data_IF_801132816950
#
_entry.id   IF_801132816950
#
_cell.length_a   1.000
_cell.length_b   1.000
_cell.length_c   1.000
_cell.angle_alpha   90.00
_cell.angle_beta   90.00
_cell.angle_gamma   90.00
#
_symmetry.space_group_name_H-M   'P 1'
#
loop_
_entity.id
_entity.type
_entity.pdbx_description
1 polymer ?
#
# COMPACT_ATOMS: atom_id res chain seq x y z
N UNK A 1 -35.76 -16.26 -9.34
CA UNK A 1 -35.16 -15.23 -9.58
C UNK A 1 -33.69 -14.93 -8.73
N UNK A 2 -32.71 -15.16 -10.13
CA UNK A 2 -31.04 -15.41 -9.78
C UNK A 2 -30.87 -13.96 -8.79
N UNK A 3 -30.57 -13.76 -8.12
CA UNK A 3 -29.69 -12.37 -7.48
C UNK A 3 -28.14 -13.01 -7.90
N UNK A 4 -27.70 -12.27 -8.64
CA UNK A 4 -26.27 -12.72 -9.66
C UNK A 4 -25.98 -12.17 -7.94
N UNK A 5 -25.21 -13.20 -8.05
CA UNK A 5 -24.25 -12.78 -6.81
C UNK A 5 -23.06 -12.41 -7.50
N UNK A 6 -23.06 -10.39 -7.24
CA UNK A 6 -22.05 -9.80 -7.52
C UNK A 6 -20.49 -10.18 -6.96
N UNK A 7 -19.57 -10.90 -7.39
CA UNK A 7 -18.24 -11.37 -7.27
C UNK A 7 -17.84 -10.35 -6.49
N UNK A 8 -17.55 -10.27 -5.13
CA UNK A 8 -17.18 -8.92 -4.88
C UNK A 8 -15.69 -9.15 -4.85
N UNK A 9 -14.80 -8.30 -5.79
CA UNK A 9 -13.27 -7.93 -5.70
C UNK A 9 -12.50 -6.68 -5.20
N UNK A 10 -11.62 -6.95 -4.80
CA UNK A 10 -10.71 -5.87 -3.98
C UNK A 10 -10.57 -5.05 -5.32
N UNK A 11 -10.50 -3.78 -5.01
CA UNK A 11 -10.29 -2.58 -6.43
C UNK A 11 -9.01 -2.47 -6.46
N UNK A 12 -8.49 -2.89 -7.85
CA UNK A 12 -6.68 -2.81 -8.42
C UNK A 12 -6.44 -1.09 -7.69
N UNK A 13 -7.19 0.00 -7.73
CA UNK A 13 -6.37 0.96 -7.15
C UNK A 13 -6.12 1.01 -5.53
N UNK A 14 -6.74 0.05 -5.31
CA UNK A 14 -6.51 0.03 -3.47
C UNK A 14 -5.07 -0.52 -3.75
N UNK A 15 -5.01 -2.00 -4.07
CA UNK A 15 -3.64 -2.67 -4.48
C UNK A 15 -2.55 -1.95 -4.90
N UNK A 16 -2.82 -1.22 -5.77
CA UNK A 16 -2.06 -0.39 -6.24
C UNK A 16 -1.29 1.13 -5.10
N UNK A 17 -2.40 1.05 -4.70
CA UNK A 17 -1.95 2.36 -3.57
C UNK A 17 -1.27 1.71 -2.00
N UNK A 18 -2.15 0.60 -1.43
CA UNK A 18 -1.25 -0.38 -0.62
C UNK A 18 0.29 -0.46 -0.44
N UNK A 19 0.35 -0.88 -2.21
CA UNK A 19 1.68 -1.16 -2.48
C UNK A 19 2.87 -0.03 -2.50
N UNK A 20 2.33 1.35 -2.76
CA UNK A 20 3.21 2.12 -3.18
C UNK A 20 2.86 2.94 -1.50
N UNK A 21 2.17 2.42 -0.74
CA UNK A 21 2.47 3.05 0.87
C UNK A 21 3.27 2.28 1.41
N UNK A 22 3.31 1.04 1.47
CA UNK A 22 3.85 -0.33 2.44
C UNK A 22 5.89 0.61 2.63
N UNK A 23 6.24 0.73 1.62
CA UNK A 23 7.54 1.72 1.91
C UNK A 23 7.74 2.61 2.36
N UNK A 24 6.73 3.32 2.41
CA UNK A 24 6.84 4.77 3.04
C UNK A 24 7.27 4.58 4.87
N UNK A 25 7.97 5.54 4.85
CA UNK A 25 8.73 5.44 6.27
C UNK A 25 7.47 6.10 7.27
N UNK A 26 7.87 5.97 8.94
CA UNK A 26 7.53 7.07 9.56
C UNK A 26 8.50 8.18 9.48
N UNK A 27 8.66 9.16 9.08
CA UNK A 27 9.67 10.18 9.26
C UNK A 27 9.23 11.37 10.96
N UNK A 28 10.23 11.36 11.37
CA UNK A 28 11.26 11.98 12.56
C UNK A 28 11.30 13.29 11.94
N UNK A 29 10.26 14.26 12.31
CA UNK A 29 10.51 15.88 12.55
C UNK A 29 12.24 16.08 13.09
N UNK A 30 13.18 16.54 12.63
CA UNK A 30 14.32 16.79 13.24
C UNK A 30 14.13 17.63 14.42
N UNK A 31 14.71 17.26 15.62
CA UNK A 31 14.91 18.89 16.71
C UNK A 31 15.54 20.18 16.46
N UNK A 32 16.15 20.34 15.35
CA UNK A 32 16.37 21.44 14.90
C UNK A 32 15.42 21.72 13.53
N UNK A 33 14.31 21.40 13.20
CA UNK A 33 13.50 22.03 12.51
C UNK A 33 12.83 22.81 13.13
N UNK A 34 12.14 24.14 11.67
CA UNK A 34 11.93 24.90 12.32
C UNK A 34 10.62 25.00 11.82
N UNK A 35 9.42 25.75 12.45
CA UNK A 35 8.19 25.62 11.24
C UNK A 35 8.07 26.84 10.60
N UNK A 36 7.27 26.34 9.39
CA UNK A 36 7.00 27.28 8.04
C UNK A 36 5.61 27.53 8.33
N UNK A 37 5.46 28.70 7.49
CA UNK A 37 4.17 28.93 6.65
C UNK A 37 3.59 28.66 5.21
N UNK A 38 2.83 27.86 5.06
CA UNK A 38 2.31 27.45 3.62
C UNK A 38 1.16 27.75 3.38
N UNK A 39 0.76 28.55 2.16
CA UNK A 39 -0.09 28.99 1.75
C UNK A 39 -0.28 28.78 0.76
N UNK A 40 -1.88 29.47 -0.18
CA UNK A 40 -2.19 29.95 -1.47
C UNK A 40 -1.64 31.23 -1.65
N UNK A 41 -1.12 31.50 -2.86
CA UNK A 41 -0.79 32.32 -3.57
C UNK A 41 -0.31 32.57 -5.10
N UNK A 42 -0.78 33.33 -5.76
CA UNK A 42 -0.64 33.55 -7.06
C UNK A 42 -1.15 32.59 -7.89
N UNK A 43 -1.86 31.85 -7.75
CA UNK A 43 -2.51 30.46 -8.23
C UNK A 43 -1.64 29.10 -7.88
N UNK A 44 -0.18 29.22 -6.63
CA UNK A 44 0.16 28.18 -6.53
C UNK A 44 0.40 28.10 -5.08
N UNK A 45 0.22 26.89 -4.44
CA UNK A 45 0.51 26.28 -2.98
C UNK A 45 2.09 26.54 -2.97
N UNK A 46 2.51 27.48 -2.14
CA UNK A 46 4.57 27.74 -1.72
C UNK A 46 4.40 28.31 0.16
N UNK A 47 5.33 27.83 0.20
CA UNK A 47 6.16 27.92 1.58
C UNK A 47 6.37 29.87 1.30
N UNK A 48 5.51 30.35 2.04
CA UNK A 48 5.32 31.51 2.59
C UNK A 48 6.55 32.54 3.52
N UNK A 49 6.73 31.12 4.68
CA UNK A 49 8.03 32.01 5.86
C UNK A 49 8.45 30.63 6.11
N UNK A 50 9.80 30.74 6.22
CA UNK A 50 10.74 29.84 6.74
C UNK A 50 11.86 30.48 7.31
N UNK A 51 12.30 30.01 8.25
CA UNK A 51 13.87 30.88 8.97
C UNK A 51 15.18 30.06 8.35
N UNK A 52 16.16 30.63 8.03
CA UNK A 52 16.24 32.42 8.15
C UNK A 52 15.64 33.11 7.64
N UNK A 53 15.00 32.82 5.81
CA UNK A 53 14.41 33.15 4.82
C UNK A 53 14.26 32.24 4.34
N UNK A 54 12.95 32.15 2.79
CA UNK A 54 12.46 30.83 2.28
C UNK A 54 13.40 30.67 0.76
N UNK A 55 14.02 31.55 0.78
CA UNK A 55 15.29 31.13 -0.31
C UNK A 55 16.10 30.52 0.57
N UNK A 56 17.05 31.15 1.86
CA UNK A 56 17.93 30.48 2.15
C UNK A 56 17.47 28.91 2.78
N UNK A 57 16.23 28.76 3.37
CA UNK A 57 15.94 27.49 3.73
C UNK A 57 15.53 26.72 2.81
N UNK A 58 15.07 26.73 1.51
CA UNK A 58 14.86 26.30 0.57
C UNK A 58 16.13 25.48 -0.03
N UNK A 59 17.31 26.65 -0.36
CA UNK A 59 19.06 26.06 -0.33
C UNK A 59 18.93 25.21 0.31
N UNK A 60 18.60 25.28 1.78
CA UNK A 60 19.53 24.00 2.48
C UNK A 60 18.81 22.43 2.40
N UNK A 61 17.05 23.18 2.09
CA UNK A 61 16.24 21.40 1.82
C UNK A 61 16.78 20.86 0.35
N UNK A 62 17.57 21.43 -1.02
CA UNK A 62 17.72 21.17 -1.56
C UNK A 62 19.56 20.42 -1.32
N UNK A 63 19.87 20.95 -0.80
CA UNK A 63 21.68 20.28 -0.37
C UNK A 63 21.27 19.24 0.85
N UNK A 64 20.23 19.04 1.43
CA UNK A 64 20.29 18.03 2.32
C UNK A 64 19.68 17.14 1.66
N UNK A 65 18.83 17.00 0.33
CA UNK A 65 18.44 16.26 -0.78
C UNK A 65 19.74 15.02 -1.38
N UNK A 66 19.07 13.94 -1.28
CA UNK A 66 20.63 13.05 -2.34
C UNK A 66 19.70 13.09 -3.85
N UNK A 67 18.58 13.48 -3.64
CA UNK A 67 17.93 13.63 -5.20
C UNK A 67 19.01 14.64 -6.40
N UNK A 68 19.94 13.80 -6.76
CA UNK A 68 20.87 14.31 -7.68
C UNK A 68 19.93 13.92 -9.30
N UNK A 69 19.63 15.04 -10.01
CA UNK A 69 19.14 14.82 -11.15
C UNK A 69 20.53 14.93 -12.16
N UNK A 70 20.60 14.07 -13.05
CA UNK A 70 21.41 12.99 -13.90
C UNK A 70 22.54 14.71 -14.24
N UNK A 71 23.45 15.09 -13.49
CA UNK A 71 24.19 15.97 -14.19
C UNK A 71 23.94 17.13 -13.93
N UNK A 72 22.91 18.00 -13.90
CA UNK A 72 21.89 18.84 -14.07
C UNK A 72 21.27 19.42 -12.48
N UNK A 73 21.25 20.55 -11.81
CA UNK A 73 20.44 20.86 -10.84
C UNK A 73 19.33 20.44 -10.89
N UNK A 74 18.44 19.91 -10.14
CA UNK A 74 17.23 19.49 -10.03
C UNK A 74 16.18 20.59 -10.06
N UNK A 75 15.32 21.10 -10.41
CA UNK A 75 14.03 21.78 -10.93
C UNK A 75 13.60 21.69 -9.47
N UNK A 76 13.61 20.40 -8.82
CA UNK A 76 12.45 20.45 -7.83
C UNK A 76 12.74 19.05 -7.07
N UNK A 77 12.70 18.87 -5.58
CA UNK A 77 13.10 17.94 -5.02
C UNK A 77 11.73 17.04 -4.60
N UNK A 78 12.21 16.04 -4.12
CA UNK A 78 10.29 15.05 -3.30
C UNK A 78 10.72 15.26 -2.01
N UNK A 79 9.91 15.95 -1.63
CA UNK A 79 9.31 17.02 -0.15
C UNK A 79 8.52 16.38 0.70
N UNK A 80 7.88 16.52 1.69
CA UNK A 80 7.15 16.08 2.87
C UNK A 80 6.72 17.49 3.73
N UNK A 81 5.76 17.16 3.44
CA UNK A 81 4.63 18.50 4.60
C UNK A 81 3.95 17.81 5.83
N UNK A 82 4.03 18.21 7.04
CA UNK A 82 3.92 17.70 8.04
C UNK A 82 3.18 18.59 9.32
N UNK A 83 1.69 18.59 8.88
CA UNK A 83 1.07 19.61 9.69
C UNK A 83 0.95 19.55 11.05
N UNK A 84 1.29 18.38 11.71
CA UNK A 84 1.28 18.51 12.67
C UNK A 84 2.06 17.16 13.68
N UNK A 85 2.60 17.47 14.98
CA UNK A 85 3.08 16.14 15.14
C UNK A 85 2.57 16.13 16.82
N UNK A 86 2.86 14.89 17.54
CA UNK A 86 2.27 14.91 18.22
C UNK A 86 3.70 14.77 19.71
N UNK A 87 3.55 15.82 20.63
CA UNK A 87 4.53 16.07 21.94
C UNK A 87 3.90 14.93 23.22
N UNK A 88 4.88 14.37 23.72
CA UNK A 88 4.66 13.86 25.27
C UNK A 88 4.23 15.23 25.87
N UNK A 89 2.54 14.90 27.16
CA UNK A 89 3.01 15.96 28.18
C UNK A 89 4.06 15.50 29.71
N UNK A 90 4.88 16.28 29.79
CA UNK A 90 5.56 15.76 30.48
C UNK A 90 4.73 16.54 32.02
N UNK A 91 4.24 15.37 32.46
CA UNK A 91 3.66 15.46 34.25
C UNK A 91 4.74 15.00 34.95
N UNK A 92 5.57 15.63 35.89
CA UNK A 92 5.76 15.13 37.01
C UNK A 92 7.17 14.72 36.67
N UNK A 93 7.89 15.37 36.38
CA UNK A 93 9.43 15.88 36.75
C UNK A 93 9.96 14.27 36.40
N UNK A 94 9.46 12.88 35.90
CA UNK A 94 10.23 12.07 35.88
C UNK A 94 9.99 11.01 34.41
N UNK A 95 11.42 11.47 33.86
CA UNK A 95 11.59 11.27 32.27
C UNK A 95 11.06 9.47 32.73
N UNK A 96 9.46 8.80 32.40
CA UNK A 96 9.33 7.61 32.30
C UNK A 96 10.12 6.77 30.76
N UNK A 97 10.80 6.29 30.09
CA UNK A 97 11.30 5.48 29.22
C UNK A 97 12.34 6.07 28.54
N UNK A 98 13.51 6.54 28.61
CA UNK A 98 14.78 6.93 27.97
C UNK A 98 15.16 6.53 26.73
N UNK A 99 13.96 6.13 26.06
CA UNK A 99 14.07 5.59 24.56
C UNK A 99 13.84 6.80 23.33
N UNK A 100 12.84 7.19 23.43
CA UNK A 100 12.19 8.06 22.35
C UNK A 100 11.67 9.42 22.55
N UNK A 101 12.21 10.06 23.86
CA UNK A 101 11.44 11.11 24.42
C UNK A 101 11.90 13.01 23.89
N UNK A 102 12.38 12.43 22.02
CA UNK A 102 12.49 13.68 21.38
C UNK A 102 12.47 13.82 20.22
N UNK A 103 11.30 13.05 19.99
CA UNK A 103 10.83 12.39 18.44
C UNK A 103 9.29 13.11 18.27
N UNK A 104 8.70 14.03 18.29
CA UNK A 104 7.48 14.30 18.02
C UNK A 104 6.83 13.38 17.30
N UNK A 105 5.68 12.69 17.06
CA UNK A 105 5.62 11.46 16.31
C UNK A 105 4.40 12.63 15.09
N UNK A 106 5.00 12.03 14.04
CA UNK A 106 4.52 12.77 12.47
C UNK A 106 3.07 12.26 12.56
N UNK A 107 1.79 12.72 12.63
CA UNK A 107 0.18 12.51 12.72
C UNK A 107 -0.13 12.12 11.09
N UNK A 108 0.26 12.57 10.25
CA UNK A 108 0.30 12.63 8.65
C UNK A 108 1.42 12.95 7.99
N UNK A 109 1.66 12.54 6.88
CA UNK A 109 2.28 13.19 5.77
C UNK A 109 2.30 13.00 4.75
N UNK A 110 2.31 14.15 3.69
CA UNK A 110 2.06 14.30 3.24
C UNK A 110 3.47 14.80 1.89
N UNK A 111 3.22 14.24 0.76
CA UNK A 111 4.36 13.92 -0.02
C UNK A 111 3.72 15.13 -0.89
N UNK A 112 4.90 15.98 -1.61
CA UNK A 112 4.81 16.82 -2.48
C UNK A 112 5.91 16.69 -3.02
N UNK A 113 6.16 17.54 -4.22
CA UNK A 113 7.72 18.23 -5.22
C UNK A 113 7.74 20.02 -4.09
N UNK A 114 9.52 20.01 -4.34
CA UNK A 114 9.20 21.53 -3.90
C UNK A 114 10.02 22.45 -4.67
N UNK A 115 9.98 23.05 -4.88
CA UNK A 115 10.57 23.79 -6.61
C UNK A 115 11.46 24.80 -5.92
N UNK A 116 12.99 25.38 -6.55
CA UNK A 116 13.55 26.30 -5.75
C UNK A 116 13.10 27.62 -5.28
N UNK A 117 12.12 27.74 -6.34
CA UNK A 117 11.06 29.22 -5.80
C UNK A 117 10.79 29.09 -4.49
N UNK A 118 10.13 27.76 -4.00
CA UNK A 118 9.26 27.81 -3.19
C UNK A 118 8.30 27.23 -3.02
N UNK A 119 7.79 27.12 -4.30
CA UNK A 119 6.31 26.57 -4.76
C UNK A 119 6.14 25.00 -4.24
N UNK A 120 5.01 24.37 -3.90
CA UNK A 120 5.09 23.19 -3.21
C UNK A 120 4.21 22.30 -4.40
N UNK A 121 4.27 21.50 -5.15
CA UNK A 121 3.33 20.91 -6.22
C UNK A 121 2.90 19.60 -5.47
N UNK A 122 1.71 18.48 -5.99
CA UNK A 122 1.50 16.97 -5.43
C UNK A 122 2.44 16.42 -6.26
N UNK A 123 2.64 14.93 -5.10
CA UNK A 123 3.68 14.11 -5.80
C UNK A 123 2.66 13.41 -6.51
N UNK A 124 3.00 13.15 -7.71
CA UNK A 124 2.58 12.37 -9.00
C UNK A 124 2.27 10.52 -8.72
N UNK A 125 2.32 10.17 -7.56
CA UNK A 125 3.04 8.94 -7.43
C UNK A 125 2.76 8.65 -6.43
N UNK A 126 2.59 9.24 -5.26
CA UNK A 126 2.35 9.04 -3.60
C UNK A 126 1.25 10.05 -3.24
N UNK A 127 0.42 9.18 -2.28
CA UNK A 127 -0.91 9.99 -1.48
C UNK A 127 -0.21 10.07 -0.19
N UNK A 128 -1.12 11.21 0.20
CA UNK A 128 -1.25 11.30 1.98
C UNK A 128 -1.35 10.02 2.90
N UNK A 129 -0.42 9.84 4.01
CA UNK A 129 -0.31 8.68 4.64
C UNK A 129 -0.97 8.68 6.25
N UNK A 130 -1.40 8.28 6.91
CA UNK A 130 -0.83 8.50 8.65
C UNK A 130 0.40 7.02 8.76
N UNK A 131 1.22 7.15 9.47
CA UNK A 131 2.70 6.14 9.21
C UNK A 131 1.75 4.84 10.15
N UNK A 132 1.86 3.96 9.80
CA UNK A 132 1.16 2.30 10.33
C UNK A 132 1.52 1.86 11.65
N UNK A 133 2.67 2.82 11.91
CA UNK A 133 3.20 2.40 13.38
C UNK A 133 2.40 2.97 14.37
N UNK A 134 1.47 4.11 13.79
CA UNK A 134 0.44 4.56 14.68
C UNK A 134 -1.00 3.77 14.60
N UNK A 135 -0.94 2.94 14.07
CA UNK A 135 -2.88 2.21 13.45
C UNK A 135 -2.77 1.09 13.95
N UNK A 136 -4.05 0.93 15.18
CA UNK A 136 -4.11 -0.63 15.23
C UNK A 136 -4.00 -1.98 13.54
N UNK A 137 -4.43 -2.94 14.02
CA UNK A 137 -3.54 -3.38 15.71
C UNK A 137 -1.55 -3.02 15.22
N UNK A 138 -1.50 -2.54 16.42
CA UNK A 138 0.17 -2.48 17.04
C UNK A 138 0.54 -2.74 18.08
N UNK A 139 1.87 -2.65 18.28
CA UNK A 139 2.31 -3.37 19.82
C UNK A 139 2.81 -2.15 20.48
N UNK A 140 2.86 -0.91 19.71
CA UNK A 140 3.45 0.73 20.08
C UNK A 140 2.09 1.66 20.86
N UNK A 141 3.06 1.88 21.86
CA UNK A 141 1.92 2.74 22.80
C UNK A 141 0.73 3.64 22.80
N UNK A 142 1.51 4.11 21.37
CA UNK A 142 0.65 5.44 20.65
C UNK A 142 -0.55 4.52 19.53
N UNK A 143 -1.34 4.82 19.75
CA UNK A 143 -2.60 4.45 18.51
C UNK A 143 -3.06 5.96 18.27
N UNK A 144 -4.06 6.01 17.14
CA UNK A 144 -4.54 7.21 16.74
C UNK A 144 -6.12 6.49 15.85
N UNK A 145 -5.44 5.68 15.41
CA UNK A 145 -7.21 4.73 14.50
C UNK A 145 -6.41 3.29 14.25
N UNK A 146 -7.62 2.41 13.58
CA UNK A 146 -7.27 1.72 13.37
C UNK A 146 -6.91 1.55 11.17
N UNK A 147 -5.87 0.53 11.37
CA UNK A 147 -5.36 0.39 9.83
C UNK A 147 -6.20 0.05 8.91
N UNK A 148 -7.49 -1.05 9.46
CA UNK A 148 -8.97 -0.76 8.39
C UNK A 148 -9.53 0.12 7.67
N UNK A 149 -9.54 1.53 8.98
CA UNK A 149 -9.66 2.54 8.44
C UNK A 149 -9.27 3.09 7.08
N UNK A 150 -7.80 3.64 7.66
CA UNK A 150 -6.94 3.54 6.34
C UNK A 150 -6.97 2.98 5.30
N UNK A 151 -7.61 1.57 5.27
CA UNK A 151 -7.20 1.02 3.96
C UNK A 151 -8.38 0.93 3.10
N UNK A 152 -9.79 0.81 4.12
CA UNK A 152 -11.01 1.47 3.52
C UNK A 152 -10.79 2.78 3.12
N UNK A 153 -10.24 3.64 3.60
CA UNK A 153 -10.46 5.10 2.67
C UNK A 153 -9.56 5.49 1.22
N UNK A 154 -8.55 4.33 1.16
CA UNK A 154 -7.61 4.20 0.41
C UNK A 154 -8.71 3.39 -1.21
N UNK A 155 -8.76 2.77 -0.49
CA UNK A 155 -10.24 1.99 -1.28
C UNK A 155 -10.72 2.65 -2.10
N UNK A 156 -11.13 4.13 -1.71
CA UNK A 156 -12.32 4.97 -2.11
C UNK A 156 -11.69 5.89 -2.61
N UNK A 157 -10.14 6.38 -3.15
CA UNK A 157 -9.90 7.21 -3.55
C UNK A 157 -9.62 7.02 -4.54
N UNK A 158 -10.12 8.73 -5.54
CA UNK A 158 -8.86 8.64 -6.90
C UNK A 158 -7.63 8.46 -6.81
N UNK A 159 -7.12 8.05 -7.70
CA UNK A 159 -5.50 7.44 -7.82
C UNK A 159 -4.63 9.01 -8.08
N UNK A 160 -5.14 9.88 -8.31
CA UNK A 160 -4.43 10.93 -8.12
C UNK A 160 -4.78 12.60 -7.88
N UNK A 161 -4.05 13.13 -7.17
CA UNK A 161 -4.37 14.87 -6.81
C UNK A 161 -4.13 15.66 -7.84
N UNK A 162 -4.95 16.50 -8.42
CA UNK A 162 -4.58 17.25 -9.52
C UNK A 162 -3.55 18.07 -8.95
N UNK A 163 -3.52 18.94 -7.62
CA UNK A 163 -3.18 19.99 -7.38
C UNK A 163 -2.54 19.99 -5.74
N UNK A 164 -1.82 20.68 -4.86
CA UNK A 164 -1.91 20.20 -3.42
C UNK A 164 -3.26 20.77 -2.38
N UNK A 165 -3.36 21.63 -2.94
CA UNK A 165 -4.87 21.69 -2.73
C UNK A 165 -5.69 20.24 -2.56
N UNK A 166 -5.82 19.49 -3.43
CA UNK A 166 -6.54 18.15 -3.24
C UNK A 166 -5.67 17.23 -2.36
N UNK A 167 -4.32 17.33 -2.48
CA UNK A 167 -3.72 16.52 -1.66
C UNK A 167 -4.03 16.59 -0.34
N UNK A 168 -3.45 18.19 0.06
CA UNK A 168 -4.52 19.10 1.51
C UNK A 168 -6.01 18.36 1.68
N UNK A 169 -6.83 17.84 0.82
CA UNK A 169 -8.56 17.53 1.21
C UNK A 169 -8.32 16.02 1.17
N UNK A 170 -7.63 15.69 0.36
CA UNK A 170 -7.21 13.67 0.64
C UNK A 170 -6.79 13.72 2.56
N UNK A 171 -5.75 14.56 2.68
CA UNK A 171 -5.20 14.22 3.84
C UNK A 171 -5.96 14.44 4.94
N UNK A 172 -6.72 15.18 4.93
CA UNK A 172 -7.97 15.91 5.53
C UNK A 172 -9.21 14.97 5.81
N UNK A 173 -9.41 14.53 5.13
CA UNK A 173 -10.33 13.01 4.75
C UNK A 173 -9.81 12.00 5.72
N UNK A 174 -8.63 11.58 5.10
CA UNK A 174 -8.06 10.18 5.08
C UNK A 174 -7.96 10.27 7.17
N UNK A 175 -7.38 12.22 7.84
CA UNK A 175 -7.14 11.70 9.11
C UNK A 175 -8.34 11.33 9.51
N UNK A 176 -9.76 12.09 9.54
CA UNK A 176 -11.01 12.22 9.26
C UNK A 176 -11.50 10.94 9.86
N UNK A 177 -11.42 10.33 8.56
CA UNK A 177 -11.53 8.98 8.61
C UNK A 177 -11.05 7.66 9.48
N UNK A 178 -9.78 8.16 9.58
CA UNK A 178 -8.46 6.60 10.70
C UNK A 178 -9.33 7.41 12.17
N UNK A 179 -9.28 8.80 12.73
CA UNK A 179 -9.40 9.66 13.68
C UNK A 179 -10.75 9.68 14.13
N UNK A 180 -11.50 10.06 13.26
CA UNK A 180 -12.87 10.83 14.00
C UNK A 180 -12.68 12.01 14.32
N UNK A 181 -11.80 12.89 13.88
CA UNK A 181 -11.12 14.64 14.12
C UNK A 181 -11.05 14.88 13.20
N UNK A 182 -10.90 16.51 13.58
CA UNK A 182 -10.13 17.57 12.32
C UNK A 182 -8.79 18.00 12.75
N UNK A 183 -7.79 18.47 11.95
CA UNK A 183 -6.57 18.41 12.42
C UNK A 183 -6.46 20.04 12.11
N UNK A 184 -5.70 21.06 12.86
CA UNK A 184 -5.98 22.26 13.18
C UNK A 184 -5.10 23.10 11.34
N UNK A 185 -4.65 22.26 11.07
CA UNK A 185 -3.97 23.04 9.81
C UNK A 185 -4.56 22.27 8.23
N UNK A 186 -5.50 21.79 8.40
CA UNK A 186 -5.65 21.06 7.02
C UNK A 186 -6.90 21.67 7.06
N UNK A 187 -7.55 21.54 5.54
CA UNK A 187 -8.64 22.17 4.97
C UNK A 187 -10.10 21.63 5.74
N UNK A 188 -11.00 22.61 6.16
CA UNK A 188 -12.16 21.34 6.79
C UNK A 188 -12.76 20.91 5.74
N UNK A 189 -13.41 19.45 6.43
CA UNK A 189 -14.13 18.96 4.94
C UNK A 189 -15.32 19.60 4.96
N UNK A 190 -15.85 19.32 3.76
CA UNK A 190 -16.43 20.33 2.98
C UNK A 190 -18.63 19.17 3.03
N UNK A 191 -19.15 20.54 3.86
CA UNK A 191 -19.97 19.86 4.34
C UNK A 191 -20.85 19.01 5.39
N UNK A 192 -20.09 18.94 6.00
CA UNK A 192 -20.18 18.51 7.30
C UNK A 192 -20.18 19.44 8.91
N UNK A 193 -21.20 18.75 9.39
CA UNK A 193 -21.01 18.62 10.97
C UNK A 193 -19.44 19.19 11.51
N UNK A 194 -19.60 20.32 12.53
CA UNK A 194 -18.06 20.42 12.91
C UNK A 194 -17.26 19.08 13.69
N UNK A 195 -16.38 18.45 13.17
CA UNK A 195 -15.26 17.63 14.06
C UNK A 195 -14.89 18.43 14.71
N UNK A 196 -14.63 17.46 15.89
CA UNK A 196 -13.52 17.79 17.38
C UNK A 196 -12.38 18.01 16.78
N UNK A 197 -11.93 18.96 17.46
CA UNK A 197 -10.44 18.69 17.62
C UNK A 197 -9.76 17.32 17.81
N UNK A 198 -8.64 16.94 17.14
CA UNK A 198 -8.23 15.72 17.62
C UNK A 198 -7.01 16.05 19.01
N UNK A 199 -7.62 14.93 19.57
CA UNK A 199 -6.51 14.98 21.37
C UNK A 199 -6.81 13.71 21.25
N UNK A 200 -5.57 13.48 22.26
CA UNK A 200 -4.95 11.77 22.66
C UNK A 200 -4.52 12.16 24.07
N UNK A 201 -4.76 11.90 24.75
CA UNK A 201 -4.44 11.50 26.24
C UNK A 201 -2.89 11.39 26.73
N UNK A 202 -2.04 11.61 27.65
CA UNK A 202 -0.98 12.12 27.73
C UNK A 202 -0.17 12.88 26.56
N UNK A 203 -1.15 13.23 25.40
CA UNK A 203 -0.10 13.94 24.35
C UNK A 203 -0.56 15.43 23.73
N UNK A 204 0.36 16.41 23.65
CA UNK A 204 0.08 17.32 23.38
C UNK A 204 -0.16 17.71 21.75
N UNK A 205 -1.16 17.80 21.08
CA UNK A 205 -1.18 18.06 19.88
C UNK A 205 -0.39 20.04 19.42
N UNK A 206 0.69 19.63 18.78
CA UNK A 206 1.27 20.57 18.22
C UNK A 206 1.33 20.77 16.99
N UNK A 207 0.25 21.80 16.59
CA UNK A 207 -0.25 22.61 15.18
C UNK A 207 0.36 23.21 14.42
N UNK A 208 1.54 22.94 13.69
CA UNK A 208 2.85 23.38 13.09
C UNK A 208 3.44 22.91 11.78
N UNK A 209 3.46 23.58 10.75
CA UNK A 209 3.80 23.11 9.39
C UNK A 209 5.05 22.45 9.27
N UNK A 210 6.14 21.20 9.35
CA UNK A 210 7.04 20.62 9.24
C UNK A 210 7.30 20.38 7.65
N UNK A 211 8.62 20.58 7.62
CA UNK A 211 9.08 19.52 6.21
C UNK A 211 10.38 19.08 6.10
N UNK A 212 10.62 18.26 5.43
CA UNK A 212 11.69 17.85 5.06
C UNK A 212 11.87 17.21 3.97
N UNK A 213 13.01 17.04 3.16
CA UNK A 213 13.38 16.26 1.94
C UNK A 213 13.17 14.70 2.48
N UNK A 214 11.56 14.17 1.60
CA UNK A 214 11.27 13.26 1.73
C UNK A 214 11.95 11.89 0.44
N UNK A 215 12.86 11.36 0.28
CA UNK A 215 13.02 9.92 -0.43
C UNK A 215 12.81 8.59 -0.37
N UNK A 216 11.33 8.54 -0.73
CA UNK A 216 11.20 7.50 -0.42
C UNK A 216 11.67 6.15 -0.79
N UNK A 217 11.96 4.77 -0.51
CA UNK A 217 12.33 4.07 -1.38
C UNK A 217 11.36 3.94 -2.50
N UNK A 218 12.61 3.16 -3.96
CA UNK A 218 12.12 3.15 -4.90
C UNK A 218 11.62 1.86 -5.13
N UNK A 219 11.07 1.39 -3.81
CA UNK A 219 10.52 -0.05 -4.17
C UNK A 219 9.21 0.15 -4.82
N UNK A 220 9.21 -1.56 -6.14
CA UNK A 220 8.01 -1.94 -6.50
C UNK A 220 7.20 -0.82 -7.70
N UNK A 221 8.44 -0.12 -7.88
CA UNK A 221 8.06 1.48 -9.15
C UNK A 221 7.42 0.39 -10.14
N UNK A 222 8.45 -0.29 -10.71
CA UNK A 222 7.59 -0.97 -12.04
C UNK A 222 6.79 -1.90 -11.54
N UNK A 223 6.06 -2.38 -10.45
CA UNK A 223 4.80 -2.91 -10.39
C UNK A 223 3.91 -1.55 -9.95
N UNK A 224 4.29 -0.85 -9.24
CA UNK A 224 3.18 0.37 -9.51
C UNK A 224 2.53 0.49 -11.04
N UNK A 225 4.00 0.91 -12.03
CA UNK A 225 3.44 1.22 -13.23
C UNK A 225 2.46 0.21 -13.93
N UNK A 226 2.91 -0.92 -13.81
CA UNK A 226 2.23 -2.35 -14.28
C UNK A 226 0.92 -2.25 -13.27
N UNK A 227 0.53 -1.68 -12.12
CA UNK A 227 -0.92 -1.42 -11.90
C UNK A 227 -1.70 -0.30 -12.46
N UNK A 228 -1.01 0.78 -12.83
CA UNK A 228 -1.62 1.88 -13.10
C UNK A 228 -1.66 1.63 -15.17
N UNK A 229 -0.68 0.76 -15.76
CA UNK A 229 -0.95 0.22 -16.84
C UNK A 229 -2.42 -0.73 -16.74
N UNK A 230 -2.66 -1.76 -15.61
CA UNK A 230 -3.30 -2.21 -16.21
C UNK A 230 -4.70 -1.89 -15.46
N UNK A 231 -4.76 -0.69 -14.67
CA UNK A 231 -6.01 0.29 -14.77
C UNK A 231 -6.85 1.16 -15.55
N UNK A 232 -5.73 1.82 -16.57
CA UNK A 232 -5.85 2.04 -17.44
C UNK A 232 -6.68 1.23 -19.03
N UNK A 233 -5.88 0.22 -19.24
CA UNK A 233 -5.86 -0.28 -20.51
C UNK A 233 -7.15 -1.33 -20.28
N UNK A 234 -7.11 -1.82 -18.52
CA UNK A 234 -8.17 -2.72 -18.41
C UNK A 234 -8.18 -4.25 -19.03
N UNK A 235 -7.26 -4.89 -19.31
CA UNK A 235 -6.72 -5.94 -19.79
C UNK A 235 -7.43 -7.27 -19.40
N UNK A 236 -8.05 -8.38 -19.52
CA UNK A 236 -8.50 -9.69 -19.31
C UNK A 236 -7.26 -10.23 -18.45
N UNK A 237 -7.65 -10.33 -17.41
CA UNK A 237 -6.75 -10.80 -16.47
C UNK A 237 -7.27 -11.70 -15.19
N UNK A 238 -7.63 -13.24 -15.76
CA UNK A 238 -8.64 -13.75 -15.33
C UNK A 238 -8.06 -14.57 -13.81
N UNK A 239 -6.67 -14.71 -13.54
CA UNK A 239 -6.08 -15.10 -12.73
C UNK A 239 -6.09 -14.20 -11.41
N UNK A 240 -6.05 -12.56 -11.81
CA UNK A 240 -5.78 -11.39 -11.13
C UNK A 240 -7.09 -11.49 -10.85
N UNK A 241 -7.93 -11.18 -11.39
CA UNK A 241 -9.53 -11.63 -10.96
C UNK A 241 -10.13 -12.14 -9.81
N UNK A 242 -9.23 -13.73 -10.02
CA UNK A 242 -8.92 -14.97 -9.50
C UNK A 242 -8.80 -14.68 -7.60
N UNK A 243 -7.51 -13.86 -7.95
CA UNK A 243 -7.03 -13.49 -6.29
C UNK A 243 -7.31 -12.53 -5.81
N UNK A 244 -8.35 -11.44 -6.57
CA UNK A 244 -8.86 -10.45 -6.03
C UNK A 244 -10.15 -10.46 -5.46
N UNK A 245 -10.66 -12.30 -5.93
CA UNK A 245 -12.10 -12.35 -5.40
C UNK A 245 -12.02 -12.86 -3.78
N UNK A 246 -13.14 -11.84 -3.05
CA UNK A 246 -13.56 -12.25 -1.62
C UNK A 246 -14.54 -12.14 -1.46
N UNK A 247 -14.68 -13.11 -0.43
CA UNK A 247 -15.59 -14.19 -0.02
C UNK A 247 -15.60 -15.89 -0.02
N UNK A 248 -16.28 -16.44 0.81
CA UNK A 248 -16.51 -17.91 0.59
C UNK A 248 -16.50 -18.55 -0.48
N UNK A 249 -15.93 -19.35 -1.81
CA UNK A 249 -15.85 -20.16 -2.37
C UNK A 249 -16.42 -21.51 -2.00
N UNK A 250 -18.13 -21.73 -2.07
CA UNK A 250 -18.59 -23.00 -1.99
C UNK A 250 -17.46 -24.06 -2.23
N UNK A 251 -17.12 -24.63 -1.04
CA UNK A 251 -16.74 -25.83 -1.17
C UNK A 251 -17.37 -27.20 -2.34
N UNK A 252 -16.78 -27.69 -2.83
CA UNK A 252 -17.48 -28.74 -3.36
C UNK A 252 -16.73 -29.98 -2.99
N UNK A 253 -17.56 -31.37 -2.86
CA UNK A 253 -16.78 -32.18 -2.81
C UNK A 253 -15.73 -32.77 -4.13
N UNK A 254 -14.53 -33.88 -3.89
CA UNK A 254 -13.82 -34.37 -5.08
C UNK A 254 -14.81 -35.33 -5.43
N UNK A 255 -14.19 -35.16 -7.66
CA UNK A 255 -15.07 -36.04 -8.10
C UNK A 255 -15.03 -37.63 -7.42
N UNK A 256 -15.88 -38.19 -7.36
CA UNK A 256 -16.02 -39.83 -6.89
C UNK A 256 -14.64 -40.20 -7.79
N UNK A 257 -14.10 -41.33 -7.85
CA UNK A 257 -13.25 -42.50 -8.45
C UNK A 257 -13.97 -42.60 -10.16
N UNK A 258 -15.31 -43.34 -10.44
CA UNK A 258 -15.84 -43.07 -11.47
C UNK A 258 -16.07 -41.71 -12.19
N UNK A 259 -15.81 -40.74 -11.36
CA UNK A 259 -16.04 -39.15 -12.47
C UNK A 259 -14.97 -38.95 -12.76
N UNK A 260 -13.77 -39.37 -11.60
CA UNK A 260 -12.30 -39.04 -12.12
C UNK A 260 -11.76 -40.05 -13.05
N UNK A 261 -12.14 -40.56 -13.49
CA UNK A 261 -11.82 -41.55 -14.55
C UNK A 261 -11.14 -41.19 -15.75
N UNK A 262 -11.47 -40.08 -16.27
CA UNK A 262 -11.01 -39.46 -17.90
C UNK A 262 -10.09 -38.67 -17.41
N UNK A 263 -9.89 -38.09 -16.22
CA UNK A 263 -8.40 -37.20 -15.82
C UNK A 263 -7.56 -37.66 -15.33
N UNK A 264 -8.23 -39.48 -14.97
CA UNK A 264 -7.01 -40.46 -14.34
C UNK A 264 -6.16 -40.89 -15.72
N UNK A 265 -7.41 -41.28 -16.45
CA UNK A 265 -6.54 -42.29 -17.66
C UNK A 265 -5.85 -40.88 -18.34
N UNK A 266 -5.86 -39.76 -18.61
CA UNK A 266 -5.00 -38.75 -18.99
C UNK A 266 -3.64 -38.21 -18.09
N UNK A 267 -3.37 -38.81 -16.90
CA UNK A 267 -2.19 -38.37 -16.11
C UNK A 267 -1.35 -39.47 -16.42
N UNK A 268 -0.33 -39.08 -17.53
CA UNK A 268 0.99 -39.71 -17.88
C UNK A 268 1.97 -39.10 -17.16
N UNK A 269 2.10 -38.03 -17.04
CA UNK A 269 3.37 -37.29 -16.71
C UNK A 269 3.61 -37.59 -15.25
N UNK A 270 4.56 -38.53 -14.64
CA UNK A 270 5.09 -38.89 -13.38
C UNK A 270 6.83 -38.91 -13.59
N UNK A 271 7.33 -38.33 -12.90
CA UNK A 271 8.95 -38.28 -12.80
C UNK A 271 9.55 -39.55 -12.00
N UNK A 272 8.74 -40.16 -11.48
CA UNK A 272 9.01 -41.10 -10.59
C UNK A 272 8.46 -42.86 -10.97
N UNK A 273 9.54 -43.69 -11.11
CA UNK A 273 8.97 -45.32 -11.67
C UNK A 273 8.50 -45.88 -10.65
N UNK A 274 9.20 -45.95 -9.18
CA UNK A 274 9.15 -46.89 -8.19
C UNK A 274 7.96 -46.41 -7.33
N UNK A 275 7.50 -45.43 -7.35
CA UNK A 275 6.56 -44.71 -6.51
C UNK A 275 5.43 -44.60 -7.26
N UNK A 276 4.23 -44.81 -6.99
CA UNK A 276 2.64 -44.29 -7.26
C UNK A 276 2.58 -43.13 -6.84
N UNK A 277 1.89 -42.08 -7.15
CA UNK A 277 1.16 -41.29 -6.48
C UNK A 277 -0.02 -41.82 -5.35
N UNK A 278 0.38 -41.34 -4.35
CA UNK A 278 -0.80 -41.29 -3.18
C UNK A 278 -1.93 -40.79 -3.48
N UNK A 279 -2.99 -41.52 -2.52
CA UNK A 279 -4.30 -41.06 -3.18
C UNK A 279 -4.74 -39.54 -3.44
N UNK A 280 -4.29 -38.94 -2.65
CA UNK A 280 -4.58 -37.34 -2.37
C UNK A 280 -3.43 -36.53 -3.29
N UNK A 281 -2.52 -36.87 -3.87
CA UNK A 281 -1.60 -36.61 -4.90
C UNK A 281 -2.65 -36.71 -6.18
N UNK A 282 -3.06 -37.50 -6.62
CA UNK A 282 -4.13 -38.53 -7.54
C UNK A 282 -5.12 -37.55 -7.75
N UNK A 283 -5.63 -37.37 -6.79
CA UNK A 283 -7.08 -36.37 -6.09
C UNK A 283 -6.29 -34.44 -6.91
N UNK A 284 -5.27 -34.16 -6.49
CA UNK A 284 -4.70 -32.64 -6.70
C UNK A 284 -4.23 -32.89 -8.15
N UNK A 285 -3.99 -33.88 -8.91
CA UNK A 285 -4.06 -33.81 -10.40
C UNK A 285 -5.29 -34.18 -10.74
N UNK A 286 -5.56 -34.82 -10.62
CA UNK A 286 -7.40 -34.36 -11.35
C UNK A 286 -7.42 -32.96 -10.97
N UNK A 287 -7.72 -32.39 -10.23
CA UNK A 287 -7.96 -30.66 -9.90
C UNK A 287 -7.22 -30.08 -10.86
N UNK A 288 -6.02 -30.49 -10.89
CA UNK A 288 -4.73 -29.83 -12.23
C UNK A 288 -5.52 -29.85 -13.61
N UNK A 289 -6.21 -30.74 -13.53
CA UNK A 289 -7.02 -31.16 -15.07
C UNK A 289 -8.20 -30.38 -14.94
N UNK A 290 -8.47 -30.44 -14.04
CA UNK A 290 -9.74 -29.52 -14.45
C UNK A 290 -9.90 -27.84 -13.88
N UNK A 291 -8.52 -27.52 -13.99
CA UNK A 291 -8.68 -26.25 -13.90
C UNK A 291 -9.05 -25.34 -15.08
N UNK A 292 -9.28 -24.44 -14.65
CA UNK A 292 -9.74 -23.34 -16.01
C UNK A 292 -8.84 -21.98 -15.81
N UNK A 293 -8.71 -21.29 -16.91
CA UNK A 293 -7.53 -20.28 -16.91
C UNK A 293 -7.78 -19.00 -15.62
N UNK A 294 -6.82 -19.07 -15.28
CA UNK A 294 -6.74 -17.98 -14.20
C UNK A 294 -7.56 -18.51 -13.04
N UNK A 295 -7.60 -19.90 -13.05
CA UNK A 295 -8.33 -20.83 -11.57
C UNK A 295 -6.88 -21.03 -10.26
N UNK A 296 -6.83 -21.01 -9.74
CA UNK A 296 -6.22 -21.58 -8.32
C UNK A 296 -5.99 -22.65 -7.79
N UNK A 297 -5.12 -23.87 -7.60
CA UNK A 297 -5.42 -24.59 -6.75
C UNK A 297 -4.62 -25.10 -5.35
N UNK A 298 -5.49 -24.71 -4.48
CA UNK A 298 -4.38 -24.52 -3.21
C UNK A 298 -3.99 -26.30 -3.15
N UNK A 299 -2.81 -26.95 -2.65
CA UNK A 299 -2.74 -28.39 -2.02
C UNK A 299 -1.82 -28.48 -1.20
N UNK A 300 -2.72 -28.08 0.61
CA UNK A 300 -2.17 -28.63 1.18
C UNK A 300 -1.55 -29.78 2.09
N UNK A 301 -0.76 -30.04 3.08
CA UNK A 301 -0.84 -31.62 3.71
C UNK A 301 0.59 -31.14 4.50
N UNK A 302 0.46 -31.79 5.46
CA UNK A 302 1.68 -32.16 6.86
C UNK A 302 2.73 -31.89 6.27
N UNK A 303 3.76 -31.52 6.71
CA UNK A 303 5.73 -31.99 6.34
C UNK A 303 5.78 -33.19 6.13
N UNK A 304 6.50 -33.75 5.26
CA UNK A 304 7.12 -35.33 5.08
C UNK A 304 5.53 -35.80 3.91
N UNK A 305 4.40 -35.10 3.39
CA UNK A 305 3.69 -35.16 2.37
C UNK A 305 4.12 -35.39 1.15
N UNK A 306 5.15 -35.92 0.80
CA UNK A 306 5.46 -35.82 -0.69
C UNK A 306 4.94 -34.79 -1.97
N UNK A 307 4.92 -33.24 -1.20
CA UNK A 307 4.47 -32.24 -1.70
C UNK A 307 5.55 -31.76 -3.25
N UNK A 308 6.60 -31.78 -2.63
CA UNK A 308 7.91 -31.39 -3.98
C UNK A 308 7.58 -32.82 -4.81
N UNK A 309 7.58 -34.03 -4.43
CA UNK A 309 7.22 -34.49 -5.39
C UNK A 309 5.89 -35.11 -6.48
N UNK A 310 4.76 -34.26 -5.48
CA UNK A 310 3.47 -34.01 -6.69
C UNK A 310 3.91 -33.07 -7.56
N UNK A 311 4.48 -31.69 -7.15
CA UNK A 311 4.90 -30.94 -7.83
C UNK A 311 5.83 -30.89 -9.36
N UNK A 312 6.74 -31.93 -8.99
CA UNK A 312 7.22 -32.76 -10.07
C UNK A 312 6.88 -33.64 -10.47
N UNK A 313 5.72 -34.09 -10.70
CA UNK A 313 4.72 -34.66 -11.14
C UNK A 313 3.53 -33.90 -12.07
N UNK A 314 3.05 -32.94 -11.62
CA UNK A 314 2.76 -31.31 -12.39
C UNK A 314 3.59 -31.13 -13.06
N UNK A 315 4.66 -30.73 -13.17
CA UNK A 315 5.71 -29.92 -14.07
C UNK A 315 5.50 -31.42 -15.31
N UNK A 316 5.61 -32.35 -14.44
CA UNK A 316 6.05 -33.36 -15.86
C UNK A 316 4.53 -33.86 -16.99
N UNK A 317 3.52 -33.72 -16.20
CA UNK A 317 2.23 -33.73 -16.33
C UNK A 317 1.74 -32.69 -17.95
N UNK A 318 1.98 -31.66 -16.96
CA UNK A 318 2.13 -30.18 -17.91
C UNK A 318 3.23 -29.91 -19.32
N UNK A 319 4.27 -30.73 -19.01
CA UNK A 319 5.22 -30.85 -19.79
C UNK A 319 5.04 -31.85 -21.16
N UNK A 320 4.09 -32.93 -20.58
CA UNK A 320 3.73 -34.04 -21.34
C UNK A 320 2.15 -33.62 -22.20
N UNK A 321 1.35 -32.87 -21.43
CA UNK A 321 0.31 -32.24 -22.12
C UNK A 321 0.94 -31.27 -23.21
N UNK A 322 1.61 -30.63 -23.08
CA UNK A 322 1.75 -29.78 -23.77
C UNK A 322 2.56 -30.41 -25.28
N UNK A 323 3.29 -31.35 -25.13
CA UNK A 323 3.46 -32.37 -26.44
C UNK A 323 2.59 -32.68 -27.11
N UNK A 324 1.48 -33.69 -26.41
CA UNK A 324 0.34 -33.61 -26.97
C UNK A 324 -0.66 -33.22 -27.73
N UNK A 325 -0.34 -32.09 -27.28
CA UNK A 325 -1.01 -30.89 -28.13
C UNK A 325 -0.45 -29.90 -29.02
N UNK A 326 0.64 -30.24 -29.32
CA UNK A 326 1.87 -30.01 -30.24
C UNK A 326 2.28 -28.52 -29.72
N UNK A 327 1.76 -28.15 -28.28
CA UNK A 327 1.99 -26.67 -28.11
C UNK A 327 3.52 -25.82 -28.50
N UNK A 328 3.83 -24.93 -29.19
CA UNK A 328 5.01 -24.26 -29.41
C UNK A 328 6.14 -24.25 -28.38
N UNK A 329 5.61 -24.02 -26.77
CA UNK A 329 6.31 -23.77 -25.75
C UNK A 329 5.96 -24.70 -24.59
N UNK A 330 6.46 -26.00 -23.82
CA UNK A 330 6.12 -26.21 -22.50
C UNK A 330 5.85 -24.53 -21.61
N UNK A 331 4.94 -25.21 -20.95
CA UNK A 331 4.59 -23.48 -19.90
C UNK A 331 5.88 -23.56 -18.95
#
# INVERSE_FOLDING_TARGET
MNRASTIDRIPLPYWRAALAEVSLLHPEIPAASKPLAVGFEDGEWRVRQAAPSVAAWTAAQFAASKARADGKEARAIPFLLIPARLSEQVRHGVKWGAGDIHLGRTLVCIPCLLERSGVLRPDPERQPWIPRDLLAPTMKPVVVGELASQDRFIGSLPLKAASLGDALKIASELFMQVTGAALPLLPAAEDGAPLPKFALEGHELVSEWHGLPYEPPVVARHLIRLYDQIIGDQPALPLLDCLRTVGERPAAPPPTIAEAEPWHANTVGHINREHPLSPSQREAMVELARLKDGAILAVNGPPGTGKTTLLQSVVAQLWVDAALNMAPTAP
#
